data_IF_923731462488
#
_entry.id   IF_923731462488
#
_cell.length_a   1.000
_cell.length_b   1.000
_cell.length_c   1.000
_cell.angle_alpha   90.00
_cell.angle_beta   90.00
_cell.angle_gamma   90.00
#
_symmetry.space_group_name_H-M   'P 1'
#
loop_
_entity.id
_entity.type
_entity.pdbx_description
1 polymer ?
#
# COMPACT_ATOMS: atom_id res chain seq x y z
N UNK A 1 -0.35 -12.10 21.44
CA UNK A 1 0.21 -11.25 21.25
C UNK A 1 -0.26 -11.07 19.54
N UNK A 2 -0.66 -9.63 19.01
CA UNK A 2 -1.08 -9.49 18.38
C UNK A 2 -0.08 -9.40 17.12
N UNK A 3 0.01 -9.85 16.26
CA UNK A 3 0.68 -10.10 15.06
C UNK A 3 1.46 -8.91 14.10
N UNK A 4 1.19 -8.14 15.01
CA UNK A 4 1.79 -6.28 14.26
C UNK A 4 3.16 -6.59 14.24
N UNK A 5 3.91 -7.17 13.51
CA UNK A 5 5.01 -6.99 12.76
C UNK A 5 5.33 -5.37 12.54
N UNK A 6 6.40 -4.21 12.87
CA UNK A 6 5.94 -3.48 12.55
C UNK A 6 5.79 -2.93 11.03
N UNK A 7 5.31 -2.41 10.60
CA UNK A 7 4.91 -2.39 8.98
C UNK A 7 5.79 -0.83 8.87
N UNK A 8 6.79 -1.04 8.99
CA UNK A 8 7.77 0.35 8.82
C UNK A 8 7.93 0.65 7.52
N UNK A 9 7.29 1.66 7.35
CA UNK A 9 6.87 2.48 6.40
C UNK A 9 8.19 2.14 4.88
N UNK A 10 7.92 1.91 4.02
CA UNK A 10 8.74 1.75 2.73
C UNK A 10 9.34 3.14 3.10
N UNK A 11 9.19 4.10 3.19
CA UNK A 11 9.58 5.75 3.41
C UNK A 11 10.78 5.44 4.87
N UNK A 12 10.46 4.87 5.66
CA UNK A 12 11.49 4.76 7.12
C UNK A 12 12.50 4.11 6.54
N UNK A 13 11.83 2.49 5.88
CA UNK A 13 13.46 1.85 5.24
C UNK A 13 13.71 2.47 3.98
N UNK A 14 13.82 3.62 3.53
CA UNK A 14 14.28 4.39 2.65
C UNK A 14 15.27 4.73 3.89
N UNK A 15 14.72 5.71 4.73
CA UNK A 15 15.70 6.30 5.66
C UNK A 15 16.70 6.06 6.73
N UNK A 16 16.24 4.32 6.92
CA UNK A 16 17.03 3.91 7.22
C UNK A 16 18.58 2.80 6.77
N UNK A 17 18.07 3.03 5.38
CA UNK A 17 19.30 2.66 4.30
C UNK A 17 20.13 3.92 4.05
N UNK A 18 19.49 5.61 3.71
CA UNK A 18 20.30 6.38 3.74
C UNK A 18 21.01 6.19 5.32
N UNK A 19 20.32 6.73 6.20
CA UNK A 19 21.22 6.20 7.71
C UNK A 19 22.81 5.55 7.19
N UNK A 20 22.39 4.51 7.67
CA UNK A 20 23.62 3.05 7.46
C UNK A 20 24.68 3.52 6.32
N UNK A 21 24.26 3.75 4.82
CA UNK A 21 24.88 4.64 3.86
C UNK A 21 26.40 5.54 4.52
N UNK A 22 25.39 6.29 5.06
CA UNK A 22 26.38 7.54 5.71
C UNK A 22 27.14 7.27 6.98
N UNK A 23 26.61 6.28 7.91
CA UNK A 23 27.64 6.15 8.37
C UNK A 23 28.99 4.98 8.30
N UNK A 24 28.34 4.15 6.99
CA UNK A 24 29.43 3.46 6.52
C UNK A 24 30.35 4.44 5.87
N UNK A 25 30.01 5.88 4.86
CA UNK A 25 30.45 6.62 4.18
C UNK A 25 31.92 7.26 5.45
N UNK A 26 31.16 7.43 6.27
CA UNK A 26 31.97 8.43 7.53
C UNK A 26 32.90 7.43 8.51
N UNK A 27 32.81 6.09 8.47
CA UNK A 27 33.75 5.12 8.86
C UNK A 27 34.70 4.88 7.86
N UNK A 28 34.29 4.72 6.70
CA UNK A 28 35.14 4.26 5.30
C UNK A 28 36.41 5.99 5.50
N UNK A 29 35.48 7.13 5.47
CA UNK A 29 36.22 8.49 5.52
C UNK A 29 37.74 8.21 6.30
N UNK A 30 37.01 7.87 7.49
CA UNK A 30 37.62 7.41 9.07
C UNK A 30 38.97 6.88 8.57
N UNK A 31 38.94 5.75 8.24
CA UNK A 31 39.60 4.72 8.08
C UNK A 31 40.55 4.95 6.52
N UNK A 32 40.50 6.01 6.08
CA UNK A 32 41.12 5.93 4.63
C UNK A 32 40.63 5.28 4.08
N UNK A 33 39.78 4.66 3.62
CA UNK A 33 39.34 4.26 2.74
C UNK A 33 38.09 4.37 1.68
N UNK A 34 37.57 5.91 2.24
CA UNK A 34 36.06 6.00 1.14
C UNK A 34 37.08 6.39 -0.04
N UNK A 35 36.78 5.75 -1.13
CA UNK A 35 36.89 5.66 -2.17
C UNK A 35 36.13 5.99 -3.47
N UNK A 36 36.56 6.32 -5.22
CA UNK A 36 34.99 6.27 -5.91
C UNK A 36 34.22 5.29 -6.17
N UNK A 37 34.90 4.29 -5.67
CA UNK A 37 33.98 3.20 -5.91
C UNK A 37 33.16 2.86 -4.80
N UNK A 38 33.44 2.72 -3.51
CA UNK A 38 32.98 3.15 -1.94
C UNK A 38 31.81 3.97 -2.67
N UNK A 39 31.57 5.59 -3.10
CA UNK A 39 30.65 6.32 -3.18
C UNK A 39 29.67 5.54 -4.06
N UNK A 40 30.06 5.50 -5.64
CA UNK A 40 29.26 4.83 -6.29
C UNK A 40 28.48 3.49 -5.64
N UNK A 41 28.87 2.46 -5.10
CA UNK A 41 27.97 1.48 -4.52
C UNK A 41 27.07 2.07 -3.35
N UNK A 42 27.48 3.26 -2.41
CA UNK A 42 26.76 3.51 -1.18
C UNK A 42 25.90 4.69 -2.55
N UNK A 43 26.13 4.78 -3.57
CA UNK A 43 24.75 5.39 -4.20
C UNK A 43 23.70 4.27 -5.00
N UNK A 44 24.61 3.83 -5.52
CA UNK A 44 23.72 2.60 -6.24
C UNK A 44 22.92 1.29 -5.67
N UNK A 45 23.30 1.26 -3.95
CA UNK A 45 22.27 1.04 -3.08
C UNK A 45 21.28 1.50 -2.65
N UNK A 46 21.02 3.33 -2.51
CA UNK A 46 20.67 3.83 -1.76
C UNK A 46 19.62 4.31 -3.30
N UNK A 47 19.86 4.66 -4.61
CA UNK A 47 19.04 4.54 -5.87
C UNK A 47 18.09 3.58 -5.48
N UNK A 48 19.01 1.70 -5.96
CA UNK A 48 18.20 0.65 -6.32
C UNK A 48 16.95 0.42 -5.15
N UNK A 49 17.07 0.91 -3.72
CA UNK A 49 16.04 0.92 -2.39
C UNK A 49 15.05 1.97 -3.27
N UNK A 50 15.41 3.26 -2.96
CA UNK A 50 15.04 4.33 -3.53
C UNK A 50 13.51 4.15 -4.53
N UNK A 51 14.13 3.36 -5.55
CA UNK A 51 13.36 2.95 -7.04
C UNK A 51 12.39 1.91 -6.77
N UNK A 52 12.75 1.11 -5.55
CA UNK A 52 11.46 -0.30 -5.25
C UNK A 52 10.59 0.58 -4.22
N UNK A 53 10.89 1.22 -3.35
CA UNK A 53 9.99 2.15 -2.36
C UNK A 53 9.18 3.04 -3.43
N UNK A 54 9.55 3.44 -4.44
CA UNK A 54 8.64 4.07 -5.34
C UNK A 54 7.89 3.97 -6.44
N UNK A 55 7.73 2.35 -6.55
CA UNK A 55 7.47 1.26 -7.13
C UNK A 55 6.30 0.87 -6.38
N UNK A 56 6.35 0.50 -5.05
CA UNK A 56 5.47 -0.11 -3.70
C UNK A 56 4.59 0.95 -3.58
N UNK A 57 4.76 2.44 -3.86
CA UNK A 57 4.14 3.36 -3.11
C UNK A 57 2.91 3.58 -4.43
N UNK A 58 3.49 3.49 -5.91
CA UNK A 58 3.15 3.15 -7.09
C UNK A 58 1.27 2.61 -6.90
N UNK A 59 2.15 1.55 -6.99
CA UNK A 59 1.51 -0.12 -6.71
C UNK A 59 0.21 0.21 -5.07
N UNK A 60 0.59 0.66 -4.63
CA UNK A 60 -0.31 1.19 -3.38
C UNK A 60 -0.86 1.94 -3.59
N UNK A 61 -1.09 3.10 -4.05
CA UNK A 61 -1.54 4.34 -5.04
C UNK A 61 -3.06 3.57 -5.43
N UNK A 62 -2.35 2.88 -6.74
CA UNK A 62 -3.58 2.02 -7.95
C UNK A 62 -4.05 0.83 -7.05
N UNK A 63 -3.87 0.14 -6.43
CA UNK A 63 -4.85 -0.96 -5.90
C UNK A 63 -5.79 0.61 -4.69
N UNK A 64 -5.41 1.09 -3.67
CA UNK A 64 -6.19 1.80 -3.41
C UNK A 64 -7.28 2.59 -4.47
N UNK A 65 -6.94 2.90 -5.15
CA UNK A 65 -7.86 3.93 -6.17
C UNK A 65 -8.97 2.70 -7.41
N UNK A 66 -8.23 1.92 -7.40
CA UNK A 66 -9.10 0.74 -7.84
C UNK A 66 -10.24 0.10 -6.85
N UNK A 67 -9.53 0.15 -5.80
CA UNK A 67 -10.78 -0.32 -4.57
C UNK A 67 -12.02 0.71 -4.46
N UNK A 68 -11.78 1.79 -4.38
CA UNK A 68 -12.50 3.19 -4.56
C UNK A 68 -13.68 3.05 -5.87
N UNK A 69 -12.97 2.92 -7.08
CA UNK A 69 -13.65 2.66 -8.00
C UNK A 69 -14.50 1.71 -8.17
N UNK A 70 -14.14 0.46 -7.40
CA UNK A 70 -14.88 -0.77 -7.59
C UNK A 70 -16.68 -0.75 -6.39
N UNK A 71 -15.83 -0.25 -5.47
CA UNK A 71 -16.97 0.62 -4.37
C UNK A 71 -17.56 1.71 -4.68
N UNK A 72 -17.47 2.55 -5.63
CA UNK A 72 -18.29 3.61 -6.26
C UNK A 72 -19.49 2.61 -7.30
N UNK A 73 -18.97 1.96 -8.39
CA UNK A 73 -19.66 1.02 -8.98
C UNK A 73 -20.83 0.13 -8.65
N UNK A 74 -20.52 -0.75 -7.54
CA UNK A 74 -20.81 -1.39 -6.37
C UNK A 74 -22.32 -0.63 -5.40
N UNK A 75 -21.65 0.40 -5.03
CA UNK A 75 -22.87 1.36 -4.68
C UNK A 75 -23.98 1.43 -5.45
N UNK A 76 -23.67 1.65 -6.89
CA UNK A 76 -24.73 2.31 -7.58
C UNK A 76 -25.76 1.37 -8.56
N UNK A 77 -26.22 0.16 -7.56
CA UNK A 77 -26.60 -0.85 -7.78
C UNK A 77 -28.21 -0.66 -7.22
N UNK A 78 -28.80 -0.60 -7.45
CA UNK A 78 -30.57 -0.32 -6.77
C UNK A 78 -30.84 -1.04 -6.04
N UNK A 79 -31.68 -1.08 -5.39
CA UNK A 79 -31.97 -2.52 -4.65
C UNK A 79 -32.73 -3.20 -5.15
N UNK A 80 -32.72 -4.51 -5.29
CA UNK A 80 -33.86 -5.45 -6.11
C UNK A 80 -34.85 -5.05 -6.17
N UNK A 81 -35.78 -5.15 -6.88
CA UNK A 81 -37.39 -4.54 -6.67
C UNK A 81 -37.82 -5.62 -5.58
N UNK A 82 -38.64 -5.11 -4.57
CA UNK A 82 -39.06 -5.66 -3.44
C UNK A 82 -40.35 -6.84 -3.86
N UNK A 83 -39.93 -8.19 -3.47
CA UNK A 83 -41.20 -8.92 -4.10
C UNK A 83 -42.71 -8.23 -3.74
N UNK A 84 -43.16 -8.12 -4.95
CA UNK A 84 -44.81 -7.60 -4.60
C UNK A 84 -45.34 -8.77 -3.94
N UNK A 85 -46.18 -8.31 -3.02
CA UNK A 85 -46.88 -8.48 -1.90
C UNK A 85 -48.06 -9.38 -2.82
N UNK A 86 -48.39 -11.08 -2.77
CA UNK A 86 -49.70 -11.46 -3.55
C UNK A 86 -50.51 -10.83 -2.81
N UNK A 87 -51.76 -10.17 -3.70
CA UNK A 87 -53.32 -9.80 -3.14
C UNK A 87 -53.50 -10.68 -2.42
N UNK A 88 -53.96 -10.40 -1.19
CA UNK A 88 -54.92 -11.64 -0.67
C UNK A 88 -56.19 -11.45 -1.30
N UNK A 89 -56.42 -12.55 -1.90
CA UNK A 89 -58.18 -12.44 -2.51
C UNK A 89 -58.62 -12.70 -1.06
N UNK A 90 -59.55 -11.61 -0.85
CA UNK A 90 -60.58 -11.74 0.33
C UNK A 90 -61.76 -12.77 -0.37
N UNK A 91 -61.86 -14.33 -0.20
CA UNK A 91 -62.98 -14.92 -0.20
C UNK A 91 -64.04 -14.81 1.26
N UNK A 92 -65.13 -13.55 0.98
CA UNK A 92 -65.78 -13.48 2.16
C UNK A 92 -66.75 -14.69 1.93
N UNK A 93 -66.60 -15.89 2.64
CA UNK A 93 -67.74 -16.77 3.14
C UNK A 93 -68.45 -16.49 3.60
N UNK A 94 -69.88 -16.44 3.03
CA UNK A 94 -71.34 -15.82 3.83
C UNK A 94 -71.82 -17.13 4.19
N UNK A 95 -72.13 -17.74 4.86
CA UNK A 95 -72.98 -19.42 5.47
C UNK A 95 -73.04 -19.01 7.14
#
# INVERSE_FOLDING_TARGET
MDGSEPVIGAQERLADVVAAAVEVAAESGESGTYTAEVARTLTAVVGKVGARVAVEAETRGFRSGWGEAIALVGWSSPPPPSPRRPRRSSHRRSG
#
